data_IF_551419241137
#
_entry.id   IF_551419241137
#
_cell.length_a   1.000
_cell.length_b   1.000
_cell.length_c   1.000
_cell.angle_alpha   90.00
_cell.angle_beta   90.00
_cell.angle_gamma   90.00
#
_symmetry.space_group_name_H-M   'P 1'
#
loop_
_entity.id
_entity.type
_entity.pdbx_description
1 polymer ?
#
# COMPACT_ATOMS: atom_id res chain seq x y z
N UNK A 1 25.88 1.36 -7.60
CA UNK A 1 25.48 1.87 -6.68
C UNK A 1 25.09 1.31 -5.73
N UNK A 2 25.39 1.70 -4.29
CA UNK A 2 25.22 0.76 -3.10
C UNK A 2 24.08 0.40 -3.04
N UNK A 3 23.46 -1.27 -3.07
CA UNK A 3 22.34 -1.71 -2.81
C UNK A 3 22.26 -1.33 -1.26
N UNK A 4 20.66 -0.65 -1.23
CA UNK A 4 20.76 -0.57 0.11
C UNK A 4 19.39 -1.71 0.83
N UNK A 5 19.32 -1.60 1.99
CA UNK A 5 18.29 -2.20 2.56
C UNK A 5 17.27 -1.91 2.95
N UNK A 6 16.40 -1.70 2.84
CA UNK A 6 14.55 -1.09 2.85
C UNK A 6 14.32 -1.49 4.67
N UNK A 7 13.71 -0.74 5.66
CA UNK A 7 13.20 -1.66 6.76
C UNK A 7 11.69 -0.62 6.82
N UNK A 8 10.91 -1.63 6.92
CA UNK A 8 9.43 -1.73 6.88
C UNK A 8 8.67 -1.91 7.98
N UNK A 9 7.69 -1.43 8.25
CA UNK A 9 6.54 -1.78 9.58
C UNK A 9 5.28 -2.11 8.85
N UNK A 10 5.06 -3.42 9.37
CA UNK A 10 3.46 -3.90 8.61
C UNK A 10 3.14 -4.35 10.15
N UNK A 11 1.63 -3.84 10.30
CA UNK A 11 0.79 -4.27 11.20
C UNK A 11 0.54 -6.10 11.66
N UNK A 12 1.13 -6.15 12.84
CA UNK A 12 1.14 -7.89 13.73
C UNK A 12 0.06 -8.08 14.45
N UNK A 13 -0.90 -6.74 14.52
CA UNK A 13 -1.99 -6.90 15.93
C UNK A 13 -3.09 -5.54 15.56
N UNK A 14 -4.08 -5.90 15.70
CA UNK A 14 -4.72 -4.75 15.30
C UNK A 14 -6.30 -4.66 16.17
N UNK A 15 -6.70 -3.89 16.82
CA UNK A 15 -7.77 -3.71 17.24
C UNK A 15 -8.92 -2.98 16.08
N UNK A 16 -9.79 -3.94 15.71
CA UNK A 16 -11.15 -3.51 15.18
C UNK A 16 -12.31 -2.67 15.61
N UNK A 17 -13.18 -1.90 14.94
CA UNK A 17 -13.98 -0.69 15.40
C UNK A 17 -14.96 -1.44 15.83
N UNK A 18 -15.61 -3.08 15.74
CA UNK A 18 -16.41 -3.74 16.98
C UNK A 18 -15.41 -3.58 18.45
N UNK A 19 -14.66 -3.63 18.82
CA UNK A 19 -13.32 -3.92 19.33
C UNK A 19 -13.03 -5.29 19.56
N UNK A 20 -13.01 -6.25 18.36
CA UNK A 20 -12.38 -7.79 18.08
C UNK A 20 -11.06 -7.39 17.76
N UNK A 21 -10.13 -8.04 18.58
CA UNK A 21 -8.64 -7.68 18.43
C UNK A 21 -8.35 -8.89 17.77
N UNK A 22 -7.47 -8.85 16.68
CA UNK A 22 -6.72 -10.02 15.44
C UNK A 22 -5.21 -9.49 15.57
N UNK A 23 -4.80 -10.83 15.56
CA UNK A 23 -3.27 -10.79 15.65
C UNK A 23 -3.52 -11.42 13.46
N UNK A 24 -2.29 -10.75 13.15
CA UNK A 24 -1.72 -11.20 11.45
C UNK A 24 -0.83 -12.15 12.04
N UNK A 25 -1.14 -13.10 11.04
CA UNK A 25 0.11 -14.44 10.87
C UNK A 25 0.99 -14.16 10.21
N UNK A 26 2.26 -14.39 10.40
CA UNK A 26 3.30 -13.90 9.17
C UNK A 26 3.13 -14.38 7.46
N UNK A 27 2.29 -15.69 7.79
CA UNK A 27 2.09 -15.79 5.89
C UNK A 27 1.22 -15.03 5.48
N UNK A 28 0.45 -14.23 5.96
CA UNK A 28 -0.30 -13.67 5.35
C UNK A 28 0.59 -11.97 4.98
N UNK A 29 1.92 -11.91 5.15
CA UNK A 29 2.32 -10.51 5.25
C UNK A 29 2.88 -10.25 3.74
N UNK A 30 2.25 -11.30 2.96
CA UNK A 30 2.51 -11.03 1.85
C UNK A 30 1.66 -11.00 0.99
N UNK A 31 -0.11 -10.31 1.16
CA UNK A 31 -1.32 -10.72 0.73
C UNK A 31 -1.32 -9.40 0.45
N UNK A 32 -1.33 -8.87 -0.87
CA UNK A 32 -1.23 -7.32 -0.94
C UNK A 32 -2.46 -6.72 -0.82
N UNK A 33 -3.70 -8.06 -0.51
CA UNK A 33 -5.32 -7.85 -0.30
C UNK A 33 -5.43 -7.68 1.07
N UNK A 34 -4.59 -7.43 1.88
CA UNK A 34 -5.08 -7.93 3.27
C UNK A 34 -5.82 -6.91 4.09
N UNK A 35 -4.87 -5.63 3.89
CA UNK A 35 -5.57 -4.43 3.68
C UNK A 35 -5.66 -3.17 3.07
N UNK A 36 -6.38 -2.04 2.86
CA UNK A 36 -6.68 -1.10 2.54
C UNK A 36 -6.73 0.17 2.63
N UNK A 37 -6.19 1.12 2.55
CA UNK A 37 -6.44 2.34 2.70
C UNK A 37 -7.82 3.36 2.59
N UNK A 38 -8.50 4.09 3.28
CA UNK A 38 -9.41 4.46 2.07
C UNK A 38 -9.43 5.65 2.40
N UNK A 39 -10.13 6.25 1.23
CA UNK A 39 -10.12 7.57 0.84
C UNK A 39 -11.54 7.52 0.39
N UNK A 40 -12.22 9.25 0.38
CA UNK A 40 -13.61 9.26 -0.36
C UNK A 40 -13.44 8.71 -1.82
N UNK A 41 -14.49 8.27 -2.33
CA UNK A 41 -13.86 7.93 -3.68
C UNK A 41 -13.70 9.01 -4.67
N UNK A 42 -14.40 10.44 -4.63
CA UNK A 42 -14.21 11.67 -5.04
C UNK A 42 -12.63 12.23 -5.21
N UNK A 43 -12.15 11.36 -4.31
CA UNK A 43 -10.64 12.05 -3.79
C UNK A 43 -9.83 11.50 -4.59
N UNK A 44 -9.84 10.09 -5.17
CA UNK A 44 -9.45 9.13 -5.91
C UNK A 44 -8.26 9.83 -7.43
N UNK A 45 -9.23 10.22 -8.15
CA UNK A 45 -8.61 11.27 -9.13
C UNK A 45 -7.45 11.75 -8.78
N UNK A 46 -7.91 12.93 -7.74
CA UNK A 46 -7.10 13.76 -7.50
C UNK A 46 -5.97 13.74 -7.08
N UNK A 47 -5.99 12.85 -5.91
CA UNK A 47 -4.86 11.96 -5.55
C UNK A 47 -4.17 11.26 -6.95
N UNK A 48 -4.43 10.61 -7.21
CA UNK A 48 -3.95 10.35 -8.69
C UNK A 48 -3.10 11.32 -9.45
N UNK A 49 -3.48 12.41 -9.68
CA UNK A 49 -3.05 13.20 -10.11
C UNK A 49 -1.93 14.27 -9.63
N UNK A 50 -2.11 14.46 -7.98
CA UNK A 50 -1.04 14.85 -7.37
C UNK A 50 0.04 14.19 -7.06
N UNK A 51 -0.17 12.78 -6.97
CA UNK A 51 1.00 11.43 -6.76
C UNK A 51 1.98 11.86 -7.90
N UNK A 52 1.40 12.01 -9.21
CA UNK A 52 2.08 11.80 -10.62
C UNK A 52 2.64 13.18 -10.59
N UNK A 53 2.10 14.46 -10.33
CA UNK A 53 2.68 15.95 -11.01
C UNK A 53 3.26 16.60 -9.73
N UNK A 54 2.71 16.55 -8.52
CA UNK A 54 3.80 16.70 -7.56
C UNK A 54 4.82 15.67 -6.88
N UNK A 55 4.33 14.50 -6.43
CA UNK A 55 5.12 13.58 -5.84
C UNK A 55 6.05 12.48 -6.78
N UNK A 56 5.86 13.28 -8.32
CA UNK A 56 6.89 12.53 -8.98
C UNK A 56 6.63 10.72 -9.27
N UNK A 57 5.55 10.04 -9.01
CA UNK A 57 4.76 9.14 -9.88
C UNK A 57 4.75 8.71 -10.93
N UNK A 58 5.10 7.67 -11.27
CA UNK A 58 4.79 7.09 -12.85
C UNK A 58 3.36 5.97 -13.14
N UNK A 59 2.87 6.24 -14.41
CA UNK A 59 1.86 5.19 -14.42
C UNK A 59 2.66 4.06 -14.96
N UNK A 60 2.49 2.87 -13.87
CA UNK A 60 2.81 1.89 -13.38
C UNK A 60 2.54 0.36 -14.28
N UNK A 61 2.96 -0.28 -15.59
CA UNK A 61 2.23 -1.45 -15.93
C UNK A 61 2.42 -2.43 -15.02
N UNK A 62 1.58 -2.83 -14.11
CA UNK A 62 0.88 -3.70 -13.38
C UNK A 62 1.37 -5.17 -14.37
N UNK A 63 2.22 -6.25 -13.43
CA UNK A 63 2.77 -7.43 -13.74
C UNK A 63 0.97 -8.05 -13.63
N UNK A 64 -0.22 -7.77 -13.53
CA UNK A 64 -1.31 -8.64 -13.32
C UNK A 64 -1.95 -7.49 -13.08
N UNK A 65 -3.11 -6.59 -13.85
CA UNK A 65 -4.07 -5.87 -13.41
C UNK A 65 -5.31 -6.57 -12.98
N UNK A 66 -5.46 -5.88 -11.62
CA UNK A 66 -6.57 -6.10 -10.57
C UNK A 66 -8.09 -5.26 -10.63
N UNK A 67 -7.86 -5.31 -11.74
CA UNK A 67 -8.80 -3.84 -12.64
C UNK A 67 -9.15 -2.54 -11.44
N UNK A 68 -7.74 -2.08 -11.04
CA UNK A 68 -7.37 -1.11 -10.79
C UNK A 68 -7.88 0.53 -11.45
N UNK A 69 -8.18 1.62 -10.96
CA UNK A 69 -8.18 2.76 -12.07
C UNK A 69 -7.08 3.32 -12.12
N UNK A 70 -6.23 3.37 -11.42
CA UNK A 70 -4.62 3.99 -11.38
C UNK A 70 -3.90 3.01 -11.01
N UNK A 71 -3.24 2.51 -11.62
CA UNK A 71 -1.57 2.07 -10.82
C UNK A 71 -0.55 2.97 -11.53
N UNK A 72 0.28 2.86 -10.04
CA UNK A 72 1.25 4.88 -10.30
C UNK A 72 2.59 3.56 -9.80
N UNK A 73 3.55 3.89 -9.70
CA UNK A 73 4.87 3.94 -8.68
C UNK A 73 5.81 4.88 -9.10
N UNK A 74 6.78 4.41 -8.31
CA UNK A 74 7.81 5.48 -7.50
C UNK A 74 9.01 4.78 -7.01
N UNK A 75 10.50 5.13 -7.85
CA UNK A 75 11.41 4.71 -6.92
C UNK A 75 11.94 5.80 -5.77
N UNK A 76 11.60 4.88 -4.52
CA UNK A 76 12.12 5.25 -3.60
C UNK A 76 13.33 5.16 -3.04
N UNK A 77 14.42 4.04 -2.76
CA UNK A 77 14.94 3.95 -3.23
C UNK A 77 15.44 2.86 -4.04
N UNK A 78 16.76 3.31 -4.61
CA UNK A 78 17.28 2.25 -5.78
C UNK A 78 17.65 0.65 -5.17
N UNK A 79 17.10 -0.77 -5.42
CA UNK A 79 16.04 -0.38 -6.79
C UNK A 79 14.93 -0.66 -6.30
N UNK A 80 14.26 -0.32 -4.53
CA UNK A 80 12.62 -0.36 -4.85
C UNK A 80 11.98 0.62 -4.70
N UNK A 81 10.94 0.36 -5.46
CA UNK A 81 9.61 1.01 -5.72
C UNK A 81 8.70 0.67 -5.64
N UNK A 82 7.93 2.00 -4.84
CA UNK A 82 6.45 1.94 -4.10
C UNK A 82 5.58 1.91 -5.29
N UNK A 83 4.68 0.89 -5.52
CA UNK A 83 3.67 0.90 -5.93
C UNK A 83 2.36 0.82 -5.41
N UNK A 84 1.52 1.99 -6.13
CA UNK A 84 0.07 1.74 -5.59
C UNK A 84 -0.64 2.11 -6.90
N UNK A 85 -1.81 0.73 -5.98
CA UNK A 85 -3.09 1.22 -6.79
C UNK A 85 -4.27 1.29 -6.07
N UNK A 86 -4.80 2.02 -6.75
CA UNK A 86 -6.17 3.05 -6.80
C UNK A 86 -7.66 2.80 -7.75
N UNK A 87 -8.18 2.31 -6.38
CA UNK A 87 -9.66 2.14 -6.52
C UNK A 87 -10.74 2.75 -6.48
N UNK A 88 -11.77 3.13 -7.33
CA UNK A 88 -12.57 4.68 -7.18
C UNK A 88 -13.85 3.30 -6.47
N UNK A 89 -14.11 2.14 -7.04
CA UNK A 89 -15.58 1.79 -6.42
C UNK A 89 -15.27 0.51 -5.60
N UNK A 90 -15.75 0.96 -4.66
CA UNK A 90 -16.12 -0.54 -3.43
C UNK A 90 -17.73 -0.09 -2.85
N UNK A 91 -18.29 -1.51 -3.03
CA UNK A 91 -19.70 -1.46 -2.69
C UNK A 91 -19.91 -1.49 -0.93
N UNK A 92 -18.82 -1.32 -0.23
CA UNK A 92 -18.78 -1.78 1.29
C UNK A 92 -17.12 -1.81 1.94
N UNK A 93 -16.62 -0.44 2.32
CA UNK A 93 -18.19 0.42 2.61
C UNK A 93 -17.55 1.68 1.06
N UNK A 94 -18.20 2.34 1.22
CA UNK A 94 -18.57 3.21 -0.43
C UNK A 94 -17.14 4.02 -0.37
N UNK A 95 -16.45 3.85 0.11
CA UNK A 95 -14.93 4.50 -0.29
C UNK A 95 -13.79 4.04 -1.29
N UNK A 96 -13.13 4.82 -1.82
CA UNK A 96 -11.51 4.61 -2.86
C UNK A 96 -10.57 3.66 -1.91
N UNK A 97 -10.27 2.92 -2.48
CA UNK A 97 -9.07 2.17 -1.99
C UNK A 97 -8.00 2.23 -2.60
N UNK A 98 -6.67 2.57 -1.95
CA UNK A 98 -5.20 2.26 -2.02
C UNK A 98 -4.82 1.14 -1.39
N UNK A 99 -4.39 0.59 -2.43
CA UNK A 99 -3.42 -1.20 -2.14
C UNK A 99 -2.10 -0.52 -2.59
N UNK A 100 -1.21 -0.83 -1.93
CA UNK A 100 0.55 -0.46 -2.20
C UNK A 100 1.33 -1.51 -1.36
N UNK A 101 2.56 -1.47 -2.24
CA UNK A 101 3.81 -2.90 -1.98
C UNK A 101 4.90 -1.87 -2.55
N UNK A 102 5.91 -2.48 -1.91
CA UNK A 102 7.60 -2.36 -2.53
C UNK A 102 7.37 -3.32 -3.31
N UNK A 103 8.32 -3.30 -4.72
CA UNK A 103 8.80 -4.20 -5.61
C UNK A 103 10.18 -3.82 -5.88
N UNK A 104 11.11 -4.41 -6.64
CA UNK A 104 12.43 -4.32 -6.91
C UNK A 104 11.79 -3.66 -8.69
N UNK A 105 12.46 -2.84 -9.27
CA UNK A 105 12.20 -2.36 -10.35
C UNK A 105 12.66 -3.09 -11.09
N UNK A 106 11.95 -3.17 -12.09
CA UNK A 106 12.41 -4.31 -13.25
C UNK A 106 13.35 -3.73 -14.36
N UNK A 107 13.69 -2.45 -14.15
CA UNK A 107 14.85 -1.97 -14.83
C UNK A 107 16.34 -2.78 -14.37
N UNK A 108 15.88 -3.02 -12.73
CA UNK A 108 16.87 -3.69 -12.22
C UNK A 108 17.43 -5.42 -12.57
N UNK A 109 16.34 -6.09 -12.52
CA UNK A 109 16.29 -7.48 -12.60
C UNK A 109 15.19 -8.23 -13.55
N UNK A 110 15.23 -8.69 -14.02
CA UNK A 110 13.94 -8.94 -15.07
C UNK A 110 12.86 -10.07 -15.12
N UNK A 111 13.52 -10.89 -13.72
CA UNK A 111 12.70 -12.10 -13.22
C UNK A 111 12.61 -12.27 -11.64
N UNK A 112 12.39 -10.82 -10.98
CA UNK A 112 12.55 -11.11 -9.28
C UNK A 112 10.81 -10.27 -9.44
N UNK A 113 9.73 -11.31 -8.61
CA UNK A 113 8.62 -10.50 -8.13
C UNK A 113 8.26 -10.72 -6.41
N UNK A 114 9.10 -10.14 -6.04
CA UNK A 114 9.40 -10.04 -4.43
C UNK A 114 8.09 -8.89 -4.26
N UNK A 115 7.66 -8.89 -3.73
CA UNK A 115 6.26 -8.25 -3.12
C UNK A 115 6.31 -7.72 -2.23
N UNK A 116 6.73 -6.51 -1.17
CA UNK A 116 5.91 -6.33 0.53
C UNK A 116 4.40 -5.45 0.27
N UNK A 117 3.71 -5.58 0.61
CA UNK A 117 2.62 -5.02 1.37
C UNK A 117 2.83 -3.72 1.99
N UNK A 118 2.89 -2.75 2.20
CA UNK A 118 2.66 -1.60 2.95
C UNK A 118 1.26 -0.78 3.20
N UNK A 119 1.45 0.01 4.06
CA UNK A 119 0.62 1.32 4.54
C UNK A 119 0.89 2.29 5.15
N UNK A 120 1.96 2.27 5.79
CA UNK A 120 1.90 3.89 6.01
C UNK A 120 2.63 4.91 4.51
N UNK A 121 3.70 3.84 3.72
CA UNK A 121 4.60 4.67 3.60
C UNK A 121 3.50 5.14 2.06
N UNK A 122 2.71 4.72 1.34
CA UNK A 122 1.79 5.65 0.67
C UNK A 122 0.95 6.95 1.37
N UNK A 123 0.59 6.22 2.97
CA UNK A 123 0.03 8.03 3.83
C UNK A 123 0.94 8.85 3.37
N UNK A 124 2.24 8.76 3.57
CA UNK A 124 3.29 10.10 3.54
C UNK A 124 2.51 10.58 2.32
N UNK A 125 2.48 10.27 0.97
CA UNK A 125 1.73 10.90 -0.41
C UNK A 125 0.92 11.57 -0.44
N UNK A 126 -0.11 10.74 0.28
CA UNK A 126 -1.73 11.22 0.11
C UNK A 126 -1.90 12.09 0.90
N UNK A 127 -1.29 12.39 1.73
CA UNK A 127 -2.04 13.00 3.03
C UNK A 127 -2.09 14.34 2.79
N UNK A 128 -1.64 15.02 1.92
CA UNK A 128 -1.15 16.28 1.45
C UNK A 128 -2.86 16.73 0.86
N UNK A 129 -3.01 15.51 0.45
CA UNK A 129 -4.57 15.42 -0.55
C UNK A 129 -5.69 15.09 0.53
N UNK A 130 -5.80 14.31 1.28
CA UNK A 130 -6.63 14.18 2.48
C UNK A 130 -5.40 13.15 3.68
N UNK A 131 -6.11 14.00 4.51
CA UNK A 131 -4.70 14.28 5.96
C UNK A 131 -5.25 13.30 6.65
N UNK A 132 -6.24 12.05 6.45
CA UNK A 132 -7.16 10.82 7.29
C UNK A 132 -6.44 9.25 6.94
N UNK A 133 -5.53 8.83 7.57
CA UNK A 133 -4.98 7.43 7.79
C UNK A 133 -5.96 6.77 8.37
N UNK A 134 -7.16 6.16 6.98
CA UNK A 134 -7.64 5.27 7.43
C UNK A 134 -7.58 3.79 6.80
N UNK A 135 -7.45 3.08 7.95
CA UNK A 135 -7.68 1.27 7.55
C UNK A 135 -8.31 0.34 7.79
N UNK A 136 -8.43 -0.21 6.25
CA UNK A 136 -9.72 -1.31 6.57
C UNK A 136 -9.12 -2.51 6.38
N UNK A 137 -9.76 -3.64 7.68
CA UNK A 137 -9.03 -5.14 7.57
C UNK A 137 -10.10 -5.72 6.45
N UNK A 138 -9.55 -6.55 5.09
CA UNK A 138 -10.37 -6.95 4.42
C UNK A 138 -11.23 -7.98 4.89
N UNK A 139 -10.77 -9.18 5.41
CA UNK A 139 -10.86 -10.07 5.43
C UNK A 139 -12.92 -10.34 6.25
N UNK A 140 -12.56 -9.36 6.91
CA UNK A 140 -13.40 -9.33 8.34
C UNK A 140 -14.65 -7.68 7.84
N UNK A 141 -13.91 -7.29 6.93
CA UNK A 141 -14.82 -5.93 6.10
C UNK A 141 -15.18 -5.21 7.69
N UNK A 142 -14.11 -4.93 8.20
CA UNK A 142 -14.07 -3.92 9.27
C UNK A 142 -13.11 -2.74 9.18
N UNK A 143 -13.22 -1.60 9.70
CA UNK A 143 -12.39 -0.43 10.38
C UNK A 143 -11.30 -1.09 11.26
N UNK A 144 -9.99 -0.96 11.29
CA UNK A 144 -8.89 -0.79 12.27
C UNK A 144 -9.15 0.57 13.05
N UNK A 145 -9.48 0.11 14.67
CA UNK A 145 -9.40 1.10 14.99
C UNK A 145 -8.30 1.96 15.84
N UNK A 146 -7.14 0.43 15.85
CA UNK A 146 -6.00 1.02 16.09
C UNK A 146 -4.98 -0.06 15.97
N UNK A 147 -3.46 -0.09 15.33
CA UNK A 147 -2.44 -0.80 15.42
C UNK A 147 -1.93 -0.66 16.77
N UNK A 148 -1.79 -2.14 16.98
CA UNK A 148 -1.17 -2.32 18.59
C UNK A 148 0.27 -2.71 18.29
N UNK A 149 0.38 -3.16 17.25
CA UNK A 149 1.72 -4.22 17.12
C UNK A 149 2.23 -4.00 15.94
N UNK A 150 3.86 -3.93 15.28
CA UNK A 150 3.60 -4.37 13.83
C UNK A 150 4.64 -5.45 14.24
N UNK A 151 5.22 -6.26 12.55
CA UNK A 151 6.48 -6.52 12.38
C UNK A 151 7.29 -5.40 11.70
N UNK A 152 8.36 -5.95 12.53
CA UNK A 152 9.65 -4.85 11.51
C UNK A 152 10.67 -5.87 11.07
N UNK A 153 10.13 -5.68 9.27
CA UNK A 153 10.53 -6.42 8.27
C UNK A 153 11.90 -5.98 7.62
N UNK A 154 12.84 -6.48 7.32
CA UNK A 154 14.02 -6.10 6.48
C UNK A 154 13.98 -6.57 4.87
N UNK A 155 13.67 -5.62 4.32
CA UNK A 155 13.96 -5.84 2.57
C UNK A 155 15.46 -5.66 2.25
N UNK A 156 15.78 -6.96 2.20
CA UNK A 156 17.10 -7.41 1.67
C UNK A 156 16.97 -6.90 0.02
N UNK A 157 17.57 -6.04 -0.29
CA UNK A 157 18.10 -5.23 -1.52
C UNK A 157 18.83 -6.51 -2.50
N UNK A 158 18.96 -6.94 -3.69
CA UNK A 158 19.28 -8.30 -4.19
C UNK A 158 20.76 -7.99 -4.31
#
# INVERSE_FOLDING_TARGET
MAIRNLEVYYPSYITLQDGRRVHIPKDKLQDEGLFSLLVPTKKIEEIAEALKTKEGFKDAVPAFNKNENYSLSKVILYPWELHLRLYTESEQPPFGRIQSHFEISREYLEHFHTVQPVIYEPFEYYSKIFPEFVLWYNPLSNWVSSIEENYKITLQGP
#
